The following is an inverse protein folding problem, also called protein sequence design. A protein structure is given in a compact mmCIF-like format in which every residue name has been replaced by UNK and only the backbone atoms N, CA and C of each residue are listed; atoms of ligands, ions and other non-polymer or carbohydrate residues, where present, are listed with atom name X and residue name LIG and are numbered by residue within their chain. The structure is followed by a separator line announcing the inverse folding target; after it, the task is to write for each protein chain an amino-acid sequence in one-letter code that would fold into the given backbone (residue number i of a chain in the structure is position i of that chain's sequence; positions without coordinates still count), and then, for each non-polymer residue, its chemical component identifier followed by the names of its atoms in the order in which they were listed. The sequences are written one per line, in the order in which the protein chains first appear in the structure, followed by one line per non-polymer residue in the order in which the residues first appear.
data_IF_001443672065
#
_entry.id   IF_001443672065
#
_cell.length_a   1.000
_cell.length_b   1.000
_cell.length_c   1.000
_cell.angle_alpha   90.00
_cell.angle_beta   90.00
_cell.angle_gamma   90.00
#
_symmetry.space_group_name_H-M   'P 1'
#
loop_
_entity.id
_entity.type
_entity.pdbx_description
1 polymer ?
#
# COMPACT_ATOMS: atom_id res chain seq x y z
N UNK A 1 -10.11 -37.23 -33.30
CA UNK A 1 -11.69 -36.36 -32.96
C UNK A 1 -11.02 -35.08 -33.06
N UNK A 2 -11.97 -34.81 -34.13
CA UNK A 2 -11.70 -33.19 -34.78
C UNK A 2 -12.10 -32.15 -33.82
N UNK A 3 -11.07 -31.51 -32.44
CA UNK A 3 -11.32 -30.85 -31.90
C UNK A 3 -11.73 -29.54 -32.49
N UNK A 4 -12.80 -28.95 -32.54
CA UNK A 4 -13.79 -27.57 -32.95
C UNK A 4 -12.65 -26.74 -32.92
N UNK A 5 -12.89 -25.40 -33.79
CA UNK A 5 -12.05 -24.65 -33.69
C UNK A 5 -12.25 -23.63 -32.33
N UNK A 6 -13.03 -23.82 -31.99
CA UNK A 6 -13.66 -23.03 -30.47
C UNK A 6 -12.54 -23.49 -29.34
N UNK A 7 -12.67 -24.97 -28.73
CA UNK A 7 -12.24 -25.55 -28.04
C UNK A 7 -10.53 -24.85 -28.22
N UNK A 8 -10.03 -24.76 -29.32
CA UNK A 8 -8.68 -24.02 -29.31
C UNK A 8 -8.38 -22.94 -29.03
N UNK A 9 -8.76 -22.21 -29.55
CA UNK A 9 -9.20 -20.83 -29.08
C UNK A 9 -9.37 -20.59 -27.57
N UNK A 10 -10.38 -21.35 -26.98
CA UNK A 10 -10.18 -21.34 -25.32
C UNK A 10 -9.06 -21.73 -24.76
N UNK A 11 -8.42 -23.17 -25.54
CA UNK A 11 -6.78 -23.33 -25.11
C UNK A 11 -6.40 -22.68 -25.02
N UNK A 12 -5.97 -21.42 -25.74
CA UNK A 12 -5.02 -20.96 -26.21
C UNK A 12 -5.36 -19.49 -25.61
N UNK A 13 -6.61 -19.08 -24.99
CA UNK A 13 -6.85 -17.77 -24.27
C UNK A 13 -6.77 -18.83 -22.75
N UNK A 14 -6.41 -19.27 -22.68
CA UNK A 14 -6.83 -19.95 -20.85
C UNK A 14 -4.75 -19.76 -20.74
N UNK A 15 -4.39 -20.40 -21.88
CA UNK A 15 -2.22 -20.24 -21.61
C UNK A 15 -2.48 -19.04 -21.19
N UNK A 16 -2.54 -17.95 -22.60
CA UNK A 16 -2.28 -17.03 -22.41
C UNK A 16 -2.42 -15.99 -21.22
N UNK A 17 -3.64 -15.92 -20.43
CA UNK A 17 -4.02 -15.52 -19.08
C UNK A 17 -3.09 -16.30 -17.62
N UNK A 18 -3.30 -17.90 -17.79
CA UNK A 18 -2.16 -18.04 -17.01
C UNK A 18 -0.95 -17.79 -17.30
N UNK A 19 -0.14 -17.80 -18.32
CA UNK A 19 1.35 -17.01 -18.54
C UNK A 19 1.53 -15.81 -18.02
N UNK A 20 0.47 -14.63 -18.10
CA UNK A 20 0.46 -13.62 -18.02
C UNK A 20 0.12 -13.53 -16.16
N UNK A 21 -0.32 -14.28 -15.32
CA UNK A 21 -0.54 -14.17 -14.24
C UNK A 21 0.83 -14.96 -13.50
N UNK A 22 1.53 -15.56 -14.14
CA UNK A 22 2.51 -16.84 -14.14
C UNK A 22 3.96 -15.28 -13.85
N UNK A 23 3.90 -14.06 -14.93
CA UNK A 23 5.03 -13.85 -15.05
C UNK A 23 4.57 -12.33 -14.17
N UNK A 24 3.54 -11.89 -13.63
CA UNK A 24 3.13 -11.56 -12.67
C UNK A 24 3.16 -11.56 -11.10
N UNK A 25 3.13 -12.82 -10.85
CA UNK A 25 3.63 -13.50 -9.39
C UNK A 25 5.28 -13.52 -9.78
N UNK A 26 6.01 -13.98 -10.88
CA UNK A 26 7.24 -13.78 -10.50
C UNK A 26 7.78 -12.23 -10.14
N UNK A 27 6.90 -11.87 -10.80
CA UNK A 27 7.52 -10.06 -10.63
C UNK A 27 7.34 -9.51 -9.03
N UNK A 28 6.37 -10.03 -8.79
CA UNK A 28 5.91 -9.66 -7.14
C UNK A 28 6.75 -10.64 -5.89
N UNK A 29 7.47 -11.43 -6.61
CA UNK A 29 8.33 -12.41 -5.71
C UNK A 29 9.64 -11.53 -6.18
N UNK A 30 10.31 -11.16 -6.82
CA UNK A 30 11.12 -10.29 -7.29
C UNK A 30 10.92 -9.26 -6.80
N UNK A 31 9.89 -8.42 -6.84
CA UNK A 31 9.57 -7.16 -6.34
C UNK A 31 9.90 -7.71 -3.88
N UNK A 32 9.11 -8.64 -3.76
CA UNK A 32 8.96 -8.58 -2.30
C UNK A 32 10.33 -9.71 -1.93
N UNK A 33 11.26 -10.26 -2.87
CA UNK A 33 12.46 -10.44 -2.02
C UNK A 33 13.51 -9.84 -2.56
N UNK A 34 13.16 -8.58 -3.17
CA UNK A 34 14.45 -6.87 -3.11
C UNK A 34 13.62 -6.58 -1.73
N UNK A 35 12.51 -6.79 -1.57
CA UNK A 35 12.43 -5.77 0.11
C UNK A 35 12.96 -6.66 0.99
N UNK A 36 13.46 -7.97 1.02
CA UNK A 36 14.43 -8.53 2.15
C UNK A 36 15.87 -8.53 1.85
N UNK A 37 16.23 -8.79 0.61
CA UNK A 37 17.77 -8.80 0.31
C UNK A 37 18.59 -7.26 -0.43
N UNK A 38 17.83 -6.62 -0.29
CA UNK A 38 18.59 -5.08 -0.60
C UNK A 38 19.20 -4.78 0.65
N UNK A 39 20.88 -4.94 1.03
CA UNK A 39 21.58 -3.81 2.03
C UNK A 39 21.65 -2.77 1.52
N UNK A 40 21.42 -1.91 1.06
CA UNK A 40 20.81 -0.73 0.59
C UNK A 40 19.94 -0.39 1.68
N UNK A 41 19.08 -0.95 1.72
CA UNK A 41 18.06 -0.80 3.15
C UNK A 41 19.12 0.19 4.26
N UNK A 42 20.44 -0.35 4.61
CA UNK A 42 21.31 0.17 5.52
C UNK A 42 21.29 1.75 5.52
N UNK A 43 21.85 2.08 3.82
CA UNK A 43 21.64 3.50 3.52
C UNK A 43 19.95 4.28 3.34
N UNK A 44 19.42 3.43 2.28
CA UNK A 44 17.94 4.03 2.48
C UNK A 44 17.09 4.40 3.83
N UNK A 45 16.96 2.89 4.21
CA UNK A 45 16.67 3.10 5.75
C UNK A 45 17.36 4.29 6.78
N UNK A 46 18.88 4.87 6.36
CA UNK A 46 18.90 5.93 7.37
C UNK A 46 18.19 7.11 7.09
N UNK A 47 17.83 7.22 5.73
CA UNK A 47 16.52 8.75 5.29
C UNK A 47 15.60 8.24 5.83
N UNK A 48 15.17 7.24 5.81
CA UNK A 48 13.56 6.71 5.73
C UNK A 48 13.00 6.17 7.62
N UNK A 49 13.80 5.68 8.19
CA UNK A 49 14.02 4.71 9.26
C UNK A 49 13.89 5.28 10.66
N UNK A 50 13.79 6.54 10.79
CA UNK A 50 14.32 6.87 12.82
C UNK A 50 13.16 6.23 13.48
N UNK A 51 12.14 5.80 13.05
CA UNK A 51 10.95 5.69 13.74
C UNK A 51 11.24 3.85 13.66
N UNK A 52 11.06 2.96 14.84
CA UNK A 52 11.21 1.35 14.66
C UNK A 52 9.43 0.59 13.74
N UNK A 53 8.61 1.69 14.46
CA UNK A 53 7.16 1.18 13.58
C UNK A 53 7.06 1.19 12.02
N UNK A 54 8.43 2.43 10.99
CA UNK A 54 8.07 2.04 9.82
C UNK A 54 8.70 0.70 9.46
N UNK A 55 9.44 0.04 10.14
CA UNK A 55 10.20 -1.13 9.61
C UNK A 55 9.24 -2.53 9.73
N UNK A 56 8.28 -2.12 10.79
CA UNK A 56 7.38 -3.09 10.88
C UNK A 56 6.64 -3.22 9.55
N UNK A 57 5.95 -1.90 9.29
CA UNK A 57 5.13 -2.07 7.95
C UNK A 57 5.68 -2.37 6.72
N UNK A 58 6.80 -2.10 6.60
CA UNK A 58 7.23 -2.64 5.23
C UNK A 58 8.09 -4.30 5.01
N UNK A 59 8.20 -4.46 6.31
CA UNK A 59 8.55 -5.99 6.45
C UNK A 59 7.20 -6.60 6.29
N UNK A 60 6.07 -6.44 6.89
CA UNK A 60 4.62 -7.02 6.65
C UNK A 60 4.14 -7.20 4.83
N UNK A 61 4.46 -5.69 4.30
CA UNK A 61 4.30 -5.50 3.18
C UNK A 61 5.35 -6.37 2.27
N UNK A 62 6.12 -6.92 2.20
CA UNK A 62 6.98 -7.72 1.85
C UNK A 62 7.04 -8.89 1.50
N UNK A 63 6.42 -9.74 3.31
CA UNK A 63 5.98 -11.00 3.89
C UNK A 63 4.25 -10.93 2.48
N UNK A 64 3.15 -9.68 2.22
CA UNK A 64 2.28 -9.92 1.81
C UNK A 64 2.88 -9.70 -0.05
N UNK A 65 3.62 -8.81 -0.29
CA UNK A 65 4.31 -9.54 -1.72
C UNK A 65 4.87 -11.19 -2.33
N UNK A 66 5.48 -11.53 -1.32
CA UNK A 66 5.70 -12.64 -1.07
C UNK A 66 4.87 -14.29 -1.33
N UNK A 67 3.75 -14.04 -0.13
CA UNK A 67 2.47 -14.72 -0.40
C UNK A 67 2.01 -14.59 -1.40
N UNK A 68 1.54 -13.54 -1.97
CA UNK A 68 0.72 -13.11 -3.38
C UNK A 68 1.30 -13.41 -4.39
N UNK A 69 2.50 -13.08 -4.64
CA UNK A 69 3.31 -13.31 -5.58
C UNK A 69 3.53 -14.77 -5.89
N UNK A 70 3.92 -15.64 -5.32
CA UNK A 70 4.29 -16.87 -4.83
C UNK A 70 2.66 -17.55 -5.45
N UNK A 71 1.50 -17.25 -4.42
CA UNK A 71 0.05 -18.11 -4.71
C UNK A 71 -0.01 -17.82 -6.51
N UNK A 72 0.27 -16.75 -6.71
CA UNK A 72 -0.14 -16.13 -8.15
C UNK A 72 0.75 -17.54 -9.12
N UNK A 73 2.03 -17.44 -8.72
CA UNK A 73 2.86 -18.08 -9.32
C UNK A 73 2.51 -19.97 -9.34
N UNK A 74 2.13 -20.17 -8.33
CA UNK A 74 1.73 -21.19 -8.43
C UNK A 74 0.31 -21.64 -9.80
N UNK A 75 -0.70 -21.09 -8.86
CA UNK A 75 -1.89 -21.29 -9.86
C UNK A 75 -1.44 -20.91 -11.73
N UNK A 76 -0.55 -19.65 -12.20
CA UNK A 76 -0.32 -19.60 -13.22
C UNK A 76 0.50 -20.98 -13.75
N UNK A 77 1.37 -21.74 -12.72
CA UNK A 77 1.77 -22.72 -13.62
C UNK A 77 1.30 -24.29 -13.54
N UNK A 78 0.11 -24.02 -12.80
CA UNK A 78 -0.64 -24.92 -12.62
C UNK A 78 -1.76 -24.89 -13.51
N UNK A 79 -2.16 -23.93 -14.02
CA UNK A 79 -3.54 -23.77 -14.83
C UNK A 79 -2.34 -23.71 -16.42
N UNK A 80 -1.21 -22.72 -16.69
CA UNK A 80 -0.52 -23.47 -18.05
C UNK A 80 -0.51 -24.93 -18.14
N UNK A 81 0.31 -25.47 -17.31
CA UNK A 81 0.86 -27.11 -17.34
C UNK A 81 -0.79 -27.98 -17.41
N UNK A 82 -1.38 -27.40 -16.69
CA UNK A 82 -3.00 -28.16 -16.78
C UNK A 82 -3.61 -28.14 -18.33
N UNK A 83 -3.45 -26.75 -18.91
CA UNK A 83 -3.97 -26.64 -20.32
C UNK A 83 -3.36 -27.43 -21.31
N UNK A 84 -1.45 -27.84 -21.05
CA UNK A 84 -0.94 -28.22 -22.27
C UNK A 84 -0.78 -29.82 -21.86
N UNK A 85 -1.18 -30.43 -20.55
CA UNK A 85 -0.78 -31.67 -20.42
C UNK A 85 -2.13 -32.16 -20.66
N UNK A 86 -3.39 -31.47 -20.82
CA UNK A 86 -4.44 -32.13 -20.48
C UNK A 86 -4.88 -33.49 -19.90
N UNK A 87 -4.44 -33.59 -18.80
CA UNK A 87 -4.11 -33.99 -17.84
C UNK A 87 -5.19 -33.71 -16.63
N UNK A 88 -6.37 -34.71 -16.48
CA UNK A 88 -7.61 -34.24 -15.78
C UNK A 88 -7.74 -33.83 -14.17
N UNK A 89 -6.35 -35.13 -13.67
CA UNK A 89 -6.00 -34.62 -12.13
C UNK A 89 -4.94 -33.02 -12.01
N UNK A 90 -4.55 -32.00 -13.54
CA UNK A 90 -3.96 -30.85 -13.13
C UNK A 90 -4.85 -30.01 -13.48
N UNK A 91 -5.88 -30.08 -14.09
CA UNK A 91 -7.00 -29.18 -14.10
C UNK A 91 -7.91 -29.18 -12.87
N UNK A 92 -8.12 -30.63 -12.80
CA UNK A 92 -9.06 -30.53 -11.28
C UNK A 92 -8.31 -29.68 -9.98
N UNK A 93 -7.03 -29.56 -9.70
CA UNK A 93 -6.27 -29.22 -9.08
C UNK A 93 -6.07 -27.44 -9.05
N UNK A 94 -6.18 -27.09 -10.11
CA UNK A 94 -6.54 -25.95 -10.60
C UNK A 94 -7.54 -25.40 -10.03
N UNK A 95 -8.45 -25.74 -10.75
CA UNK A 95 -9.63 -25.41 -10.41
C UNK A 95 -10.34 -25.74 -8.79
N UNK A 96 -9.50 -26.26 -7.80
CA UNK A 96 -9.53 -26.90 -6.44
C UNK A 96 -8.78 -25.34 -5.76
N UNK A 97 -7.93 -24.76 -6.38
CA UNK A 97 -7.20 -23.71 -5.91
C UNK A 97 -7.69 -22.20 -6.17
N UNK A 98 -8.42 -22.21 -7.00
CA UNK A 98 -9.34 -21.43 -8.30
C UNK A 98 -10.54 -21.03 -6.87
N UNK A 99 -11.07 -22.56 -6.36
CA UNK A 99 -12.56 -21.75 -5.37
C UNK A 99 -11.74 -22.00 -4.16
N UNK A 100 -10.86 -22.36 -3.29
CA UNK A 100 -10.21 -21.88 -2.38
C UNK A 100 -9.88 -20.44 -2.20
N UNK A 101 -8.92 -19.70 -3.51
CA UNK A 101 -9.05 -18.75 -3.61
C UNK A 101 -10.37 -17.40 -3.60
N UNK A 102 -11.51 -17.90 -4.09
CA UNK A 102 -12.76 -17.23 -4.01
C UNK A 102 -13.29 -17.45 -2.63
N UNK A 103 -12.93 -18.81 -1.56
CA UNK A 103 -13.80 -18.62 -0.69
C UNK A 103 -13.07 -17.46 0.35
N UNK A 104 -11.46 -17.56 0.44
CA UNK A 104 -10.71 -16.41 0.85
C UNK A 104 -11.03 -14.80 0.80
N UNK A 105 -11.29 -14.55 -0.77
CA UNK A 105 -11.11 -13.40 -1.07
C UNK A 105 -12.83 -13.38 -0.49
N UNK A 106 -13.76 -13.89 -0.31
CA UNK A 106 -15.06 -13.59 0.12
C UNK A 106 -14.87 -13.40 1.90
N UNK A 107 -14.36 -14.74 2.25
CA UNK A 107 -13.49 -13.86 3.64
C UNK A 107 -12.71 -12.61 4.56
N UNK A 108 -12.03 -12.28 3.32
CA UNK A 108 -11.62 -11.10 3.40
C UNK A 108 -12.78 -9.89 3.31
N UNK A 109 -13.56 -10.23 1.96
CA UNK A 109 -14.74 -9.09 2.00
C UNK A 109 -15.45 -8.86 2.86
N UNK A 110 -15.93 -10.02 3.63
CA UNK A 110 -17.10 -10.05 4.67
C UNK A 110 -16.67 -9.31 6.00
N UNK A 111 -14.92 -10.31 6.28
CA UNK A 111 -14.48 -9.69 7.32
C UNK A 111 -14.08 -7.67 7.55
N UNK A 112 -13.57 -7.68 6.01
CA UNK A 112 -13.43 -5.84 5.91
C UNK A 112 -14.97 -5.41 5.88
N UNK A 113 -15.74 -5.66 5.49
CA UNK A 113 -17.04 -5.44 5.55
C UNK A 113 -17.74 -4.58 7.25
N UNK A 114 -17.82 -6.04 7.83
CA UNK A 114 -17.90 -6.18 9.15
C UNK A 114 -17.00 -5.35 9.89
N UNK A 115 -15.93 -5.26 10.06
CA UNK A 115 -14.83 -4.51 10.87
C UNK A 115 -14.36 -3.08 9.92
N UNK A 116 -14.74 -2.60 9.26
CA UNK A 116 -14.71 -1.49 8.57
C UNK A 116 -14.81 -0.37 9.45
N UNK A 117 -15.51 0.17 10.66
CA UNK A 117 -15.77 1.01 11.10
C UNK A 117 -14.34 0.93 12.54
N UNK A 118 -14.76 0.01 13.02
CA UNK A 118 -13.12 -0.05 13.90
C UNK A 118 -11.83 -0.08 13.64
N UNK A 119 -11.85 -0.45 12.43
CA UNK A 119 -10.39 -0.21 11.08
C UNK A 119 -10.52 1.11 10.88
N UNK A 120 -11.65 2.22 10.84
CA UNK A 120 -11.48 3.49 10.23
C UNK A 120 -11.60 4.07 11.32
N UNK A 121 -11.70 3.97 12.21
CA UNK A 121 -11.65 4.72 13.63
C UNK A 121 -10.16 4.36 14.42
N UNK A 122 -9.86 3.22 14.39
CA UNK A 122 -8.65 2.76 14.72
C UNK A 122 -7.20 3.20 13.83
N UNK A 123 -7.98 3.61 12.40
CA UNK A 123 -6.54 4.17 11.37
C UNK A 123 -6.70 6.10 11.33
N UNK A 124 -7.67 6.37 11.91
CA UNK A 124 -7.95 7.98 12.32
C UNK A 124 -7.04 8.53 13.67
N UNK A 125 -7.19 7.54 14.81
CA UNK A 125 -7.06 7.64 16.20
C UNK A 125 -5.02 7.94 15.27
N UNK A 126 -4.95 6.83 15.20
CA UNK A 126 -3.20 6.01 14.55
C UNK A 126 -2.45 7.41 14.05
N UNK A 127 -3.29 8.02 12.83
CA UNK A 127 -3.14 8.89 11.92
C UNK A 127 -2.52 10.60 12.44
N UNK A 128 -4.19 10.42 13.41
CA UNK A 128 -4.37 11.96 14.17
C UNK A 128 -2.82 11.90 15.27
N UNK A 129 -2.32 11.02 15.96
CA UNK A 129 -1.92 11.05 17.40
C UNK A 129 0.00 11.27 16.18
N UNK A 130 -0.10 10.87 15.08
CA UNK A 130 0.78 10.71 14.15
C UNK A 130 0.90 12.08 13.84
N UNK A 131 -0.07 12.82 13.27
CA UNK A 131 -0.25 14.28 13.22
C UNK A 131 0.52 15.33 14.15
N UNK A 132 -0.01 15.10 14.65
CA UNK A 132 0.29 16.04 16.71
C UNK A 132 1.46 16.12 16.21
N UNK A 133 1.95 14.88 16.56
CA UNK A 133 4.01 14.54 16.81
C UNK A 133 4.66 14.74 16.02
N UNK A 134 4.34 14.48 14.58
CA UNK A 134 5.36 14.05 13.11
C UNK A 134 5.22 15.11 12.58
N UNK A 135 3.98 15.75 12.59
CA UNK A 135 3.64 17.35 11.01
C UNK A 135 4.85 18.24 11.74
N UNK A 136 5.27 18.69 10.46
CA UNK A 136 6.15 20.10 10.31
C UNK A 136 6.99 19.72 11.33
N UNK A 137 7.82 19.00 11.73
CA UNK A 137 9.38 19.07 12.50
C UNK A 137 10.36 18.86 10.78
N UNK A 138 10.65 19.87 11.26
CA UNK A 138 12.05 20.04 10.56
C UNK A 138 13.77 19.99 11.63
N UNK A 139 14.61 20.14 10.93
CA UNK A 139 15.71 18.99 11.72
C UNK A 139 16.48 20.04 12.38
N UNK A 140 16.20 21.19 13.02
CA UNK A 140 17.35 22.61 12.86
C UNK A 140 17.96 22.48 14.28
N UNK A 141 17.11 21.70 15.24
CA UNK A 141 17.77 21.55 16.35
C UNK A 141 17.61 19.95 17.04
N UNK A 142 19.63 19.64 16.18
CA UNK A 142 20.13 18.59 16.90
C UNK A 142 20.65 19.08 18.43
N UNK A 143 19.84 18.55 19.40
CA UNK A 143 19.84 18.57 21.07
C UNK A 143 18.99 17.57 21.57
N UNK A 144 19.84 16.96 21.95
CA UNK A 144 19.48 15.68 22.86
C UNK A 144 18.14 15.18 22.98
N UNK A 145 17.29 14.35 22.31
CA UNK A 145 16.91 13.43 22.56
C UNK A 145 16.12 12.46 21.48
N UNK A 146 16.43 11.40 20.40
CA UNK A 146 16.00 10.43 19.90
C UNK A 146 14.63 10.37 19.47
N UNK A 147 14.46 11.78 19.19
CA UNK A 147 12.87 11.83 18.49
C UNK A 147 12.86 12.78 17.04
N UNK A 148 13.40 11.98 15.96
CA UNK A 148 13.29 12.31 14.49
C UNK A 148 11.79 12.79 14.05
N UNK A 149 11.84 14.07 14.38
CA UNK A 149 11.05 14.92 13.13
C UNK A 149 11.60 14.25 11.47
N UNK A 150 10.02 13.93 11.15
CA UNK A 150 9.69 13.06 9.86
C UNK A 150 9.23 13.55 8.91
N UNK A 151 10.19 14.06 8.19
CA UNK A 151 10.25 14.87 6.75
C UNK A 151 9.02 14.29 6.19
N UNK A 152 9.54 12.55 5.94
CA UNK A 152 8.60 11.74 5.04
C UNK A 152 7.01 11.32 5.03
N UNK A 153 6.92 12.00 6.70
CA UNK A 153 5.48 11.88 7.06
C UNK A 153 4.76 13.28 6.30
N UNK A 154 5.21 14.21 6.86
CA UNK A 154 5.05 15.68 6.04
C UNK A 154 4.74 15.28 4.95
N UNK A 155 5.59 15.16 4.26
CA UNK A 155 5.46 15.18 2.64
C UNK A 155 4.67 14.40 2.30
N UNK A 156 4.37 12.82 2.56
CA UNK A 156 3.26 12.20 2.72
C UNK A 156 1.98 12.69 2.68
N UNK A 157 1.54 13.26 3.95
CA UNK A 157 0.32 14.18 4.49
C UNK A 157 0.04 15.33 3.00
N UNK A 158 0.78 16.24 3.12
CA UNK A 158 0.80 17.23 1.99
C UNK A 158 0.49 17.24 0.66
N UNK A 159 1.30 15.91 0.63
CA UNK A 159 0.61 14.87 -1.03
C UNK A 159 -1.03 14.27 -1.08
N UNK A 160 -0.83 13.78 -0.41
CA UNK A 160 -2.20 13.24 0.22
C UNK A 160 -3.13 14.35 0.30
N UNK A 161 -3.30 16.00 0.82
CA UNK A 161 -4.38 16.85 0.87
C UNK A 161 -4.20 17.46 -0.40
N UNK A 162 -3.34 17.73 -1.26
CA UNK A 162 -2.95 18.13 -2.74
C UNK A 162 -3.64 17.35 -3.52
N UNK A 163 -3.82 16.09 -2.96
CA UNK A 163 -4.49 15.30 -4.45
C UNK A 163 -5.83 14.71 -4.03
N UNK A 164 -5.79 14.79 -2.54
CA UNK A 164 -7.33 14.08 -2.45
C UNK A 164 -8.37 15.54 -1.84
N UNK A 165 -7.80 16.59 -2.10
CA UNK A 165 -7.96 18.14 -2.09
C UNK A 165 -9.10 17.75 -0.64
N UNK A 166 -8.36 17.47 0.68
CA UNK A 166 -8.84 17.27 1.85
C UNK A 166 -7.68 18.07 2.87
N UNK A 167 -7.79 18.36 4.17
CA UNK A 167 -7.57 18.92 5.36
C UNK A 167 -7.48 18.57 6.81
N UNK A 168 -6.31 18.13 7.09
CA UNK A 168 -5.98 17.37 8.57
C UNK A 168 -6.61 15.79 8.24
N UNK A 169 -7.22 15.27 9.00
CA UNK A 169 -7.55 13.70 9.54
C UNK A 169 -8.97 13.77 9.47
N UNK A 170 -9.63 14.54 10.07
CA UNK A 170 -11.33 15.15 10.11
C UNK A 170 -11.49 16.48 9.81
N UNK A 171 -10.67 17.22 10.12
CA UNK A 171 -10.87 18.87 9.38
C UNK A 171 -9.58 19.79 9.82
N UNK A 172 -9.92 20.85 9.34
CA UNK A 172 -8.31 21.86 9.36
C UNK A 172 -8.21 22.18 10.64
N UNK A 173 -9.06 22.07 11.48
CA UNK A 173 -9.09 21.98 13.49
C UNK A 173 -7.55 21.02 13.80
N UNK A 174 -7.62 19.84 12.87
CA UNK A 174 -6.37 18.66 13.44
C UNK A 174 -5.21 19.68 13.57
N UNK A 175 -4.89 20.47 13.05
CA UNK A 175 -3.59 21.31 13.09
C UNK A 175 -3.31 21.84 14.47
N UNK A 176 -4.44 22.18 14.56
CA UNK A 176 -4.19 23.62 15.63
C UNK A 176 -3.74 22.73 17.16
N UNK A 177 -4.19 21.29 17.39
CA UNK A 177 -3.65 20.43 18.41
C UNK A 177 -1.93 20.34 18.00
N UNK A 178 -1.39 20.29 16.51
CA UNK A 178 0.05 19.64 16.47
C UNK A 178 1.06 20.88 17.42
N UNK A 179 2.32 19.84 16.85
CA UNK A 179 3.51 20.35 17.84
C UNK A 179 3.91 21.49 16.85
N UNK A 180 3.60 21.29 15.30
CA UNK A 180 4.26 22.21 14.12
C UNK A 180 3.21 23.37 14.46
N UNK A 181 1.93 23.62 14.82
CA UNK A 181 1.31 25.07 14.92
C UNK A 181 1.48 25.24 16.18
N UNK A 182 1.93 24.78 17.45
CA UNK A 182 2.35 25.79 18.81
C UNK A 182 3.91 26.41 18.37
N UNK A 183 4.28 26.29 17.57
CA UNK A 183 5.34 26.88 17.35
C UNK A 183 5.44 28.42 17.73
N UNK A 184 6.08 29.26 17.58
CA UNK A 184 6.42 30.93 17.77
C UNK A 184 6.84 31.28 16.42
N UNK A 185 5.95 31.56 15.21
CA UNK A 185 6.15 31.13 13.66
C UNK A 185 7.15 32.75 13.43
N UNK A 186 8.28 33.06 12.90
CA UNK A 186 8.98 34.20 12.33
C UNK A 186 8.10 34.82 11.33
N UNK A 187 6.62 34.43 11.26
CA UNK A 187 5.93 35.03 9.62
C UNK A 187 4.38 34.53 10.26
N UNK A 188 3.83 35.08 11.72
CA UNK A 188 2.13 34.92 11.27
C UNK A 188 1.74 33.39 11.63
N UNK A 189 0.22 33.91 12.38
CA UNK A 189 0.10 32.15 12.73
C UNK A 189 -1.09 31.61 11.51
N UNK A 190 -0.29 30.75 10.50
CA UNK A 190 -0.75 29.39 9.35
C UNK A 190 -1.89 28.59 10.49
N UNK A 191 -2.83 28.68 10.59
CA UNK A 191 -3.55 27.52 11.10
C UNK A 191 -3.96 26.45 10.30
N UNK A 192 -3.39 26.64 9.18
CA UNK A 192 -3.08 24.81 8.44
C UNK A 192 -1.60 24.78 7.26
N UNK A 193 -1.44 24.11 6.75
CA UNK A 193 -0.26 23.88 5.84
C UNK A 193 -1.12 24.65 4.43
N UNK A 194 0.11 25.05 3.70
CA UNK A 194 -0.07 25.80 2.25
C UNK A 194 -0.99 24.87 1.23
N UNK A 195 -0.71 23.26 1.58
CA UNK A 195 -1.26 22.19 0.53
C UNK A 195 -3.01 22.03 1.09
N UNK A 196 -3.50 22.57 2.04
CA UNK A 196 -4.96 22.93 2.87
C UNK A 196 -5.53 23.83 1.99
N UNK A 197 -4.96 25.53 1.27
CA UNK A 197 -5.30 26.02 1.17
C UNK A 197 -5.57 26.24 -0.52
N UNK A 198 -7.12 26.45 -0.92
CA UNK A 198 -7.54 26.83 -2.29
C UNK A 198 -7.38 28.46 -2.55
N UNK A 199 -6.38 28.12 -3.36
CA UNK A 199 -6.44 29.76 -4.16
C UNK A 199 -7.71 30.26 -4.76
N UNK A 200 -8.02 31.56 -3.80
CA UNK A 200 -9.06 32.16 -4.18
C UNK A 200 -8.74 32.97 -5.50
N UNK A 201 -8.78 32.88 -6.28
CA UNK A 201 -8.89 33.50 -8.10
C UNK A 201 -9.81 35.01 -7.53
N UNK A 202 -8.99 36.12 -7.30
CA UNK A 202 -9.86 37.14 -7.26
C UNK A 202 -10.28 37.80 -8.70
N UNK A 203 -9.85 37.04 -9.89
CA UNK A 203 -10.65 37.46 -11.50
C UNK A 203 -11.57 37.28 -11.71
N UNK A 204 -12.37 36.91 -10.78
CA UNK A 204 -14.00 36.48 -11.32
C UNK A 204 -14.71 37.10 -10.51
N UNK A 205 -14.94 38.41 -10.54
CA UNK A 205 -16.52 39.36 -10.03
C UNK A 205 -16.86 39.65 -10.93
#
# INVERSE_FOLDING_TARGET
MAVGCGTKCAKSILISFNMLFWLSGGTLLVLGAWVFLDPAKAHLFHLVSATQAKRDVIYYLGYVLLGVGGSILLVGLFGCCGALHERRCLIGTYVLFLFLLVWVELGVAVLTFVFREEFLEGLETRLGSQLVTKYGMDIENHYHNNNVANKDFTTSVDFAQYRFNCCGMRNDSDYLATNWWKRPNDGGPRNVPLTCCVLSNSDVS
#
